data_IF_299816445591
#
_entry.id   IF_299816445591
#
_cell.length_a   1.000
_cell.length_b   1.000
_cell.length_c   1.000
_cell.angle_alpha   90.00
_cell.angle_beta   90.00
_cell.angle_gamma   90.00
#
_symmetry.space_group_name_H-M   'P 1'
#
loop_
_entity.id
_entity.type
_entity.pdbx_description
1 polymer ?
#
# COMPACT_ATOMS: atom_id res chain seq x y z
N UNK A 1 6.93 -7.47 18.11
CA UNK A 1 7.97 -7.51 17.87
C UNK A 1 8.80 -6.97 16.64
N UNK A 2 9.77 -7.04 15.92
CA UNK A 2 9.87 -6.97 15.10
C UNK A 2 10.66 -7.89 13.86
N UNK A 3 9.98 -8.61 12.97
CA UNK A 3 10.77 -9.95 12.94
C UNK A 3 11.37 -9.58 10.92
N UNK A 4 12.83 -10.08 11.11
CA UNK A 4 13.22 -9.94 9.60
C UNK A 4 13.80 -11.25 9.16
N UNK A 5 12.87 -10.85 8.17
CA UNK A 5 12.79 -12.10 7.03
C UNK A 5 13.83 -12.38 6.10
N UNK A 6 14.13 -11.28 5.28
CA UNK A 6 15.30 -10.73 4.77
C UNK A 6 15.76 -9.44 5.03
N UNK A 7 17.18 -9.11 4.42
CA UNK A 7 18.03 -7.91 4.86
C UNK A 7 17.07 -6.61 4.04
N UNK A 8 16.69 -6.29 5.29
CA UNK A 8 16.00 -4.56 4.78
C UNK A 8 14.35 -4.74 4.79
N UNK A 9 14.02 -6.47 4.91
CA UNK A 9 12.19 -6.32 5.06
C UNK A 9 12.10 -6.83 6.44
N UNK A 10 11.35 -5.89 6.57
CA UNK A 10 10.92 -5.67 8.39
C UNK A 10 9.58 -6.08 8.51
N UNK A 11 9.15 -7.26 9.00
CA UNK A 11 7.61 -7.85 9.24
C UNK A 11 7.57 -7.22 11.06
N UNK A 12 6.45 -6.50 10.58
CA UNK A 12 5.64 -6.31 12.45
C UNK A 12 4.18 -6.57 12.50
N UNK A 13 4.14 -8.18 13.04
CA UNK A 13 2.71 -8.81 13.20
C UNK A 13 2.22 -8.30 14.09
N UNK A 14 0.97 -7.94 13.93
CA UNK A 14 -0.12 -7.36 14.99
C UNK A 14 0.73 -6.02 15.32
N UNK A 15 0.83 -5.26 14.74
CA UNK A 15 1.64 -3.66 15.22
C UNK A 15 0.61 -2.90 15.47
N UNK A 16 -0.76 -3.17 15.04
CA UNK A 16 -2.20 -2.52 15.37
C UNK A 16 -3.16 -3.44 16.27
N UNK A 17 -3.10 -2.87 16.97
CA UNK A 17 -4.41 -4.08 17.67
C UNK A 17 -5.84 -3.55 17.19
N UNK A 18 -6.62 -4.37 17.65
CA UNK A 18 -8.52 -4.42 16.56
C UNK A 18 -8.59 -2.57 16.84
N UNK A 19 -8.46 -2.05 18.39
CA UNK A 19 -9.05 -0.94 18.72
C UNK A 19 -8.23 0.34 17.65
N UNK A 20 -7.01 0.29 17.65
CA UNK A 20 -6.18 0.92 16.62
C UNK A 20 -6.59 1.10 15.26
N UNK A 21 -7.01 -0.31 14.42
CA UNK A 21 -7.37 -0.94 13.29
C UNK A 21 -8.91 -0.04 12.99
N UNK A 22 -9.51 0.01 14.14
CA UNK A 22 -11.08 0.60 13.90
C UNK A 22 -11.02 1.87 13.77
N UNK A 23 -10.14 2.45 14.89
CA UNK A 23 -9.92 3.79 14.96
C UNK A 23 -8.93 4.78 13.83
N UNK A 24 -8.14 4.18 13.22
CA UNK A 24 -7.39 4.34 11.52
C UNK A 24 -8.80 4.06 10.52
N UNK A 25 -9.42 3.18 9.99
CA UNK A 25 -10.73 2.74 9.71
C UNK A 25 -11.69 4.15 10.08
N UNK A 26 -11.98 4.49 10.77
CA UNK A 26 -12.69 5.87 11.32
C UNK A 26 -12.12 6.60 10.51
N UNK A 27 -11.01 7.02 10.88
CA UNK A 27 -10.22 8.21 10.35
C UNK A 27 -9.75 8.21 8.94
N UNK A 28 -10.05 7.46 8.11
CA UNK A 28 -10.11 6.74 6.86
C UNK A 28 -10.80 6.98 5.97
N UNK A 29 -12.64 6.54 6.61
CA UNK A 29 -13.54 7.07 5.76
C UNK A 29 -14.15 8.35 5.51
N UNK A 30 -13.76 9.34 6.41
CA UNK A 30 -14.17 10.78 5.31
C UNK A 30 -13.16 11.41 4.23
N UNK A 31 -11.77 11.01 4.76
CA UNK A 31 -11.05 10.52 3.63
C UNK A 31 -11.33 9.99 2.02
N UNK A 32 -11.79 9.34 2.36
CA UNK A 32 -11.77 8.38 1.17
C UNK A 32 -13.44 9.06 0.24
N UNK A 33 -14.50 9.25 0.86
CA UNK A 33 -15.46 10.08 0.74
C UNK A 33 -14.53 11.27 -0.02
N UNK A 34 -13.81 12.25 0.57
CA UNK A 34 -13.61 13.26 -0.07
C UNK A 34 -12.57 12.94 -1.39
N UNK A 35 -12.30 11.77 -1.22
CA UNK A 35 -11.16 11.41 -2.89
C UNK A 35 -11.88 9.67 -2.81
N UNK A 36 -12.41 9.52 -3.85
CA UNK A 36 -13.68 8.29 -3.85
C UNK A 36 -12.32 7.22 -4.66
N UNK A 37 -12.60 5.73 -4.26
CA UNK A 37 -11.83 4.79 -4.87
C UNK A 37 -11.80 4.27 -6.63
N UNK A 38 -11.05 4.93 -7.07
CA UNK A 38 -11.48 4.69 -8.32
C UNK A 38 -10.67 3.27 -8.74
N UNK A 39 -10.52 2.85 -10.40
CA UNK A 39 -10.21 1.65 -10.79
C UNK A 39 -9.12 2.33 -11.92
N UNK A 40 -7.65 2.19 -11.64
CA UNK A 40 -6.80 2.89 -12.32
C UNK A 40 -6.68 1.55 -13.64
N UNK A 41 -5.88 1.81 -14.55
CA UNK A 41 -5.80 1.09 -15.68
C UNK A 41 -4.14 1.19 -16.21
N UNK A 42 -3.87 0.11 -17.22
CA UNK A 42 -2.28 -0.56 -17.38
C UNK A 42 -2.21 0.39 -18.50
N UNK A 43 -1.03 0.82 -18.50
CA UNK A 43 -0.97 2.09 -19.65
C UNK A 43 -0.47 1.15 -20.81
N UNK A 44 -0.12 0.30 -21.02
CA UNK A 44 0.06 -0.73 -22.20
C UNK A 44 -1.00 -1.06 -22.61
N UNK A 45 -2.29 -1.48 -21.97
CA UNK A 45 -3.12 -2.49 -22.29
C UNK A 45 -4.29 -2.02 -22.28
N UNK A 46 -4.74 -0.56 -21.48
CA UNK A 46 -5.59 -0.20 -21.48
C UNK A 46 -6.45 -1.09 -20.40
N UNK A 47 -6.56 -2.27 -19.91
CA UNK A 47 -7.29 -3.12 -18.89
C UNK A 47 -6.90 -2.31 -17.44
N UNK A 48 -8.35 -2.30 -17.18
CA UNK A 48 -8.40 -1.97 -16.03
C UNK A 48 -7.79 -2.76 -14.69
N UNK A 49 -6.76 -2.29 -13.87
CA UNK A 49 -6.39 -3.24 -12.45
C UNK A 49 -7.88 -3.99 -11.54
N UNK A 50 -7.66 -4.89 -11.51
CA UNK A 50 -8.64 -5.67 -9.81
C UNK A 50 -8.62 -4.83 -8.71
N UNK A 51 -7.85 -4.19 -8.65
CA UNK A 51 -7.26 -3.32 -7.33
C UNK A 51 -7.90 -1.93 -7.47
N UNK A 52 -9.06 -1.40 -6.46
CA UNK A 52 -9.53 -0.18 -6.25
C UNK A 52 -8.37 0.75 -5.74
N UNK A 53 -8.22 2.07 -6.35
CA UNK A 53 -7.38 2.49 -5.58
C UNK A 53 -8.12 4.31 -5.05
N UNK A 54 -7.45 4.71 -4.20
CA UNK A 54 -7.11 6.44 -3.89
C UNK A 54 -5.74 6.85 -3.60
N UNK A 55 -5.62 7.67 -2.64
CA UNK A 55 -4.46 8.17 -2.33
C UNK A 55 -4.42 9.78 -1.15
N UNK A 56 -3.41 9.44 -0.25
CA UNK A 56 -3.82 10.55 0.55
C UNK A 56 -2.25 11.40 0.30
N UNK A 57 -2.72 12.41 0.85
CA UNK A 57 -0.82 13.18 0.93
C UNK A 57 -0.56 14.41 -0.28
N UNK A 58 0.45 14.94 -0.58
CA UNK A 58 0.70 16.06 -1.24
C UNK A 58 1.18 15.56 -3.08
N UNK A 59 1.20 14.17 -2.99
CA UNK A 59 0.96 13.33 -3.95
C UNK A 59 0.50 12.45 -3.95
N UNK A 60 -0.30 11.47 -5.11
CA UNK A 60 -1.08 10.38 -5.39
C UNK A 60 -0.21 9.74 -6.71
N UNK A 61 -0.38 8.24 -6.21
CA UNK A 61 0.35 7.53 -7.75
C UNK A 61 -1.27 7.64 -8.39
N UNK A 62 -0.74 7.64 -9.37
CA UNK A 62 -2.16 7.32 -11.05
C UNK A 62 -1.55 6.58 -11.92
N UNK A 63 -2.16 5.66 -12.45
CA UNK A 63 -1.84 5.02 -13.82
C UNK A 63 -3.31 4.85 -14.78
N UNK A 64 -3.14 5.49 -15.90
CA UNK A 64 -3.64 5.80 -16.87
C UNK A 64 -3.18 4.95 -18.67
N UNK A 65 -4.15 4.72 -19.63
CA UNK A 65 -3.34 4.71 -20.70
C UNK A 65 -2.49 5.53 -21.40
N UNK A 66 -2.97 7.14 -21.11
CA UNK A 66 -2.54 8.05 -21.86
C UNK A 66 -0.98 8.73 -21.05
N UNK A 67 -1.06 8.81 -20.12
CA UNK A 67 -0.11 9.12 -19.11
C UNK A 67 0.91 8.21 -17.92
N UNK A 68 0.52 7.15 -18.40
CA UNK A 68 1.53 5.77 -18.12
C UNK A 68 1.16 6.03 -16.08
N UNK A 69 2.64 5.70 -15.61
CA UNK A 69 2.56 5.41 -13.64
C UNK A 69 3.18 6.26 -13.54
N UNK A 70 2.35 7.50 -12.32
CA UNK A 70 3.04 8.47 -12.13
C UNK A 70 2.05 9.08 -10.95
N UNK A 71 3.16 10.10 -10.18
CA UNK A 71 2.85 10.75 -8.64
C UNK A 71 2.10 12.04 -9.99
N UNK A 72 1.05 12.62 -9.23
CA UNK A 72 0.49 14.10 -9.47
C UNK A 72 -0.12 14.44 -8.09
N UNK A 73 -0.68 15.91 -8.36
CA UNK A 73 -1.36 16.52 -6.91
C UNK A 73 -2.68 15.89 -6.73
N UNK A 74 -3.09 15.79 -8.10
CA UNK A 74 -5.04 15.75 -8.19
C UNK A 74 -5.32 14.15 -8.17
N UNK A 75 -6.72 13.90 -7.60
CA UNK A 75 -7.84 12.75 -8.11
C UNK A 75 -7.87 12.74 -9.58
N UNK A 76 -7.71 11.68 -10.07
CA UNK A 76 -8.26 11.10 -12.08
C UNK A 76 -9.45 11.46 -12.41
N UNK A 77 -10.42 11.31 -11.24
CA UNK A 77 -11.98 11.38 -12.05
C UNK A 77 -12.17 12.47 -11.12
N UNK A 78 -12.18 13.26 -9.92
CA UNK A 78 -12.60 14.13 -9.53
C UNK A 78 -11.84 15.56 -9.82
N UNK A 79 -10.43 16.06 -10.16
CA UNK A 79 -9.74 16.44 -10.26
C UNK A 79 -9.51 17.29 -8.74
N UNK A 80 -9.85 16.98 -7.30
CA UNK A 80 -9.67 17.95 -6.99
C UNK A 80 -8.39 17.14 -6.06
N UNK A 81 -7.51 18.12 -4.98
CA UNK A 81 -6.74 17.46 -4.11
C UNK A 81 -6.97 16.58 -3.60
N UNK A 82 -5.62 15.24 -3.00
CA UNK A 82 -5.55 14.18 -2.03
C UNK A 82 -5.94 14.96 -1.11
N UNK A 83 -6.94 14.34 -0.05
CA UNK A 83 -6.50 14.52 1.23
C UNK A 83 -5.37 14.46 2.24
N UNK A 84 -4.80 15.37 2.97
CA UNK A 84 -3.55 15.23 3.87
C UNK A 84 -3.67 13.79 4.74
N UNK A 85 -2.04 13.28 4.75
CA UNK A 85 -2.30 11.98 5.34
C UNK A 85 -2.38 12.15 6.82
N UNK A 86 -2.81 11.16 7.83
CA UNK A 86 -3.57 11.79 8.75
C UNK A 86 -2.61 11.64 9.63
N UNK A 87 -2.52 12.64 10.63
CA UNK A 87 -0.96 12.19 11.92
C UNK A 87 -0.68 10.45 12.25
N UNK A 88 -1.88 9.96 12.39
CA UNK A 88 -1.41 8.62 12.94
C UNK A 88 -0.78 7.99 12.11
N UNK A 89 -1.13 8.45 10.70
CA UNK A 89 -0.22 7.70 9.52
C UNK A 89 1.25 8.26 9.76
N UNK A 90 1.84 9.52 10.29
CA UNK A 90 2.55 9.99 10.15
C UNK A 90 4.04 9.33 11.10
N UNK A 91 3.11 9.17 12.45
CA UNK A 91 3.93 9.10 13.88
C UNK A 91 4.12 7.24 13.60
N UNK A 92 3.05 6.57 12.61
CA UNK A 92 3.32 5.01 12.64
C UNK A 92 4.64 5.10 11.37
N UNK A 93 4.92 5.90 10.78
CA UNK A 93 5.89 6.01 9.66
C UNK A 93 7.24 6.48 10.57
N UNK A 94 7.33 7.48 11.01
CA UNK A 94 8.38 7.64 11.84
C UNK A 94 8.94 6.48 13.01
N UNK A 95 8.33 5.91 13.35
CA UNK A 95 8.48 4.68 14.44
C UNK A 95 8.94 3.39 13.57
N UNK A 96 8.73 3.24 12.50
CA UNK A 96 8.97 2.30 11.65
C UNK A 96 10.29 2.69 10.66
N UNK A 97 10.08 3.38 9.92
CA UNK A 97 10.37 3.46 8.56
C UNK A 97 11.88 3.99 8.60
N UNK A 98 12.37 4.59 9.82
CA UNK A 98 13.48 4.79 10.25
C UNK A 98 14.45 5.56 9.19
N UNK A 99 13.72 6.49 8.58
CA UNK A 99 14.01 7.71 7.42
C UNK A 99 13.56 8.93 7.91
N UNK A 100 14.57 10.12 7.69
CA UNK A 100 14.60 11.50 8.09
C UNK A 100 13.45 12.14 7.13
N UNK A 101 12.92 12.16 6.13
CA UNK A 101 11.61 12.54 5.70
C UNK A 101 10.41 11.59 5.71
N UNK A 102 9.44 12.91 5.96
CA UNK A 102 8.13 12.03 5.83
C UNK A 102 7.52 11.66 4.54
N UNK A 103 6.19 10.56 4.34
CA UNK A 103 6.06 10.27 2.92
C UNK A 103 5.42 10.91 2.11
N UNK A 104 5.29 11.34 1.17
CA UNK A 104 4.50 12.62 0.41
C UNK A 104 3.09 11.71 -0.28
N UNK A 105 3.30 10.30 -0.39
CA UNK A 105 2.03 9.87 -0.96
C UNK A 105 1.72 8.66 0.44
N UNK A 106 0.80 8.25 0.10
CA UNK A 106 -0.13 7.67 1.11
C UNK A 106 -0.89 6.76 -0.02
N UNK A 107 -0.64 5.40 -1.13
CA UNK A 107 -1.55 4.52 -1.88
C UNK A 107 -2.29 3.67 -0.67
N UNK A 108 -3.80 4.03 -0.95
CA UNK A 108 -4.81 3.31 -0.29
C UNK A 108 -5.68 2.01 -1.38
N UNK A 109 -5.10 1.13 -0.98
CA UNK A 109 -5.53 0.20 -2.30
C UNK A 109 -6.78 -0.36 -1.55
N UNK A 110 -7.78 -0.53 -2.17
CA UNK A 110 -8.88 -1.98 -1.78
C UNK A 110 -8.93 -3.08 -2.48
N UNK A 111 -8.91 -4.25 -2.41
CA UNK A 111 -8.70 -5.42 -2.71
C UNK A 111 -10.79 -6.36 -2.26
N UNK A 112 -11.04 -6.21 -3.48
CA UNK A 112 -12.32 -6.91 -3.20
C UNK A 112 -12.08 -8.64 -3.62
N UNK A 113 -13.31 -9.30 -3.56
CA UNK A 113 -13.34 -10.48 -4.09
C UNK A 113 -12.03 -10.81 -5.25
N UNK A 114 -11.31 -11.99 -5.66
CA UNK A 114 -10.85 -12.15 -6.34
C UNK A 114 -9.34 -11.07 -7.07
N UNK A 115 -9.47 -9.93 -6.17
CA UNK A 115 -8.34 -8.89 -6.61
C UNK A 115 -7.24 -9.10 -5.48
N UNK A 116 -6.00 -9.12 -6.76
CA UNK A 116 -4.96 -9.36 -6.90
C UNK A 116 -3.03 -8.30 -7.41
N UNK A 117 -2.76 -8.30 -6.65
CA UNK A 117 -1.52 -7.07 -7.32
C UNK A 117 -0.35 -8.61 -8.04
N UNK A 118 0.15 -8.21 -9.59
CA UNK A 118 1.11 -9.01 -9.24
C UNK A 118 2.50 -8.58 -9.40
N UNK A 119 3.67 -9.50 -9.32
CA UNK A 119 4.63 -9.30 -8.97
C UNK A 119 5.32 -7.85 -9.93
N UNK A 120 5.58 -6.53 -8.72
CA UNK A 120 6.18 -5.86 -9.49
C UNK A 120 7.46 -5.39 -8.29
N UNK A 121 8.03 -3.96 -8.47
CA UNK A 121 8.86 -3.46 -7.89
C UNK A 121 8.66 -1.62 -7.92
N UNK A 122 7.85 -1.46 -6.69
CA UNK A 122 8.28 0.05 -6.95
C UNK A 122 9.30 0.80 -7.04
N UNK A 123 8.94 1.64 -8.28
CA UNK A 123 10.26 2.38 -9.11
C UNK A 123 9.97 3.18 -9.38
N UNK A 124 9.01 3.72 -9.37
CA UNK A 124 8.24 5.64 -9.79
C UNK A 124 8.67 6.55 -8.84
N UNK A 125 9.49 5.96 -7.84
CA UNK A 125 9.55 7.18 -6.98
C UNK A 125 11.14 7.50 -7.34
N UNK A 126 11.81 8.93 -7.22
CA UNK A 126 13.03 8.98 -7.64
C UNK A 126 13.50 8.75 -6.39
N UNK A 127 13.44 8.73 -4.57
CA UNK A 127 13.94 8.73 -3.60
C UNK A 127 14.09 7.02 -3.06
N UNK A 128 15.03 6.73 -4.07
CA UNK A 128 14.60 4.77 -4.07
C UNK A 128 15.71 4.55 -3.01
N UNK A 129 16.58 5.33 -2.23
CA UNK A 129 16.61 4.64 -0.57
C UNK A 129 16.05 4.67 0.47
N UNK A 130 15.17 5.47 0.44
CA UNK A 130 13.55 5.94 1.02
C UNK A 130 13.17 4.64 1.21
N UNK A 131 12.46 4.03 2.11
CA UNK A 131 11.73 2.78 2.18
C UNK A 131 10.63 3.03 1.81
N UNK A 132 9.47 1.80 1.87
CA UNK A 132 7.67 1.86 1.61
C UNK A 132 7.33 0.74 2.91
N UNK A 133 6.20 1.76 3.54
CA UNK A 133 5.71 1.21 4.50
C UNK A 133 4.62 0.62 4.38
N UNK A 134 4.19 -0.21 4.63
CA UNK A 134 2.53 -1.02 4.15
C UNK A 134 1.66 -1.34 5.47
N UNK A 135 0.26 -0.99 5.49
CA UNK A 135 -0.06 -1.62 6.63
C UNK A 135 -1.00 -2.20 5.62
N UNK A 136 -1.87 -3.11 6.69
CA UNK A 136 -3.12 -4.50 6.28
C UNK A 136 -3.84 -4.28 7.34
N UNK A 137 -5.09 -3.80 6.53
CA UNK A 137 -6.60 -3.52 7.51
C UNK A 137 -7.37 -4.94 6.70
N UNK A 138 -8.23 -5.29 7.67
CA UNK A 138 -9.31 -5.95 6.98
C UNK A 138 -8.90 -7.86 6.39
N UNK A 139 -9.51 -8.26 5.61
CA UNK A 139 -8.94 -9.45 5.15
C UNK A 139 -7.39 -9.69 4.90
N UNK A 140 -7.20 -11.02 5.53
CA UNK A 140 -6.02 -11.79 5.37
C UNK A 140 -5.51 -11.51 3.66
N UNK A 141 -4.12 -11.78 3.44
CA UNK A 141 -3.75 -11.58 1.97
C UNK A 141 -2.45 -12.90 1.80
N UNK A 142 -2.30 -13.51 0.62
CA UNK A 142 -0.71 -14.34 0.92
C UNK A 142 0.06 -13.10 0.06
N UNK A 143 0.59 -12.72 0.73
CA UNK A 143 2.14 -11.95 0.35
C UNK A 143 3.16 -12.44 -0.43
N UNK A 144 3.44 -11.88 -1.46
CA UNK A 144 4.66 -12.61 -2.34
C UNK A 144 5.85 -12.08 -2.12
N UNK A 145 6.91 -12.30 -1.50
CA UNK A 145 8.27 -11.90 -1.96
C UNK A 145 9.55 -12.79 -2.65
N UNK A 146 9.74 -11.60 -3.86
CA UNK A 146 10.52 -12.46 -4.25
C UNK A 146 12.18 -11.67 -4.04
N UNK A 147 13.26 -11.68 -5.60
CA UNK A 147 14.43 -11.35 -5.09
C UNK A 147 14.65 -9.62 -6.01
N UNK A 148 15.69 -9.36 -6.25
CA UNK A 148 15.76 -8.23 -6.89
C UNK A 148 15.70 -8.55 -8.06
N UNK A 149 15.46 -10.07 -8.82
CA UNK A 149 15.52 -10.46 -10.68
C UNK A 149 14.37 -11.00 -10.70
N UNK A 150 13.28 -10.57 -12.00
CA UNK A 150 12.08 -10.97 -12.18
C UNK A 150 11.93 -12.48 -12.65
N UNK A 151 11.31 -13.05 -12.05
CA UNK A 151 10.96 -14.99 -12.17
C UNK A 151 11.77 -15.60 -11.65
N UNK A 152 12.72 -14.64 -10.50
CA UNK A 152 12.97 -15.83 -9.55
C UNK A 152 12.40 -16.90 -8.37
N UNK A 153 12.70 -17.19 -7.60
CA UNK A 153 12.46 -18.07 -6.36
C UNK A 153 11.55 -16.63 -5.39
N UNK A 154 10.18 -17.03 -5.18
CA UNK A 154 9.70 -16.01 -4.23
C UNK A 154 9.33 -16.62 -3.03
N UNK A 155 9.56 -16.17 -1.64
CA UNK A 155 8.10 -16.37 -0.31
C UNK A 155 7.31 -16.24 -0.53
N UNK A 156 6.48 -16.99 0.77
CA UNK A 156 4.96 -16.29 0.59
C UNK A 156 4.55 -16.08 2.19
N UNK A 157 4.08 -14.60 2.46
CA UNK A 157 3.70 -14.28 3.96
C UNK A 157 2.34 -14.30 4.04
N UNK A 158 2.03 -14.28 5.14
CA UNK A 158 0.39 -14.50 5.39
C UNK A 158 0.45 -12.91 6.17
N UNK A 159 0.02 -12.14 5.60
CA UNK A 159 -0.47 -10.79 6.58
C UNK A 159 -2.41 -10.73 7.12
N UNK A 160 -2.25 -10.09 8.28
CA UNK A 160 -3.36 -10.05 8.55
C UNK A 160 -3.27 -9.14 8.99
N UNK A 161 -4.66 -8.19 9.07
CA UNK A 161 -5.20 -6.96 10.02
C UNK A 161 -4.64 -6.56 11.10
N UNK A 162 -3.82 -5.22 10.75
CA UNK A 162 -2.80 -5.04 11.88
C UNK A 162 -1.20 -5.39 11.53
N UNK A 163 -0.94 -5.97 11.12
CA UNK A 163 0.09 -6.46 10.26
C UNK A 163 1.01 -4.67 9.65
N UNK A 164 2.28 -4.37 9.90
CA UNK A 164 3.05 -3.67 9.44
C UNK A 164 3.98 -4.52 8.80
N UNK A 165 4.27 -3.99 7.26
CA UNK A 165 5.67 -4.55 6.66
C UNK A 165 6.33 -3.24 6.63
N UNK A 166 8.06 -3.12 6.41
CA UNK A 166 8.67 -2.10 5.30
C UNK A 166 9.78 -2.82 4.41
N UNK A 167 9.83 -2.04 3.33
CA UNK A 167 10.29 -3.03 2.41
C UNK A 167 11.01 -1.52 2.76
N UNK A 168 12.71 -1.63 3.13
CA UNK A 168 13.90 -0.83 3.06
C UNK A 168 14.98 -1.47 2.39
N UNK A 169 16.48 -0.79 2.31
CA UNK A 169 17.70 -1.18 2.08
C UNK A 169 17.41 -2.19 1.47
N UNK A 170 17.67 -3.27 0.86
CA UNK A 170 17.74 -4.36 -0.64
C UNK A 170 16.56 -4.60 -0.74
N UNK A 171 15.79 -4.73 0.30
CA UNK A 171 14.48 -5.63 -0.39
C UNK A 171 13.55 -4.44 -0.79
N UNK A 172 14.06 -2.93 -0.54
CA UNK A 172 13.16 -2.40 -0.93
C UNK A 172 13.53 -2.01 -2.76
N UNK A 173 13.98 -2.90 -3.15
CA UNK A 173 14.23 -3.26 -5.22
C UNK A 173 13.49 -5.01 -5.38
N UNK A 174 13.36 -5.23 -4.20
CA UNK A 174 12.65 -6.52 -4.49
C UNK A 174 11.23 -6.52 -5.01
N UNK A 175 10.64 -7.31 -5.66
CA UNK A 175 9.74 -7.86 -6.52
C UNK A 175 8.79 -8.35 -5.52
N UNK A 176 7.31 -7.91 -5.48
CA UNK A 176 6.69 -8.50 -4.47
C UNK A 176 5.30 -8.01 -4.92
N UNK A 177 4.33 -8.35 -4.37
CA UNK A 177 2.85 -8.58 -4.66
C UNK A 177 1.87 -9.17 -3.50
N UNK A 178 0.65 -9.57 -4.30
CA UNK A 178 -0.40 -9.71 -3.59
C UNK A 178 -1.31 -10.74 -4.67
N UNK A 179 -0.82 -12.02 -4.19
CA UNK A 179 -1.09 -13.45 -4.46
C UNK A 179 -2.85 -13.37 -4.82
N UNK A 180 -3.43 -13.22 -3.47
CA UNK A 180 -4.87 -13.45 -3.38
C UNK A 180 -4.96 -13.07 -1.97
N UNK A 181 -6.34 -12.61 -1.78
CA UNK A 181 -6.76 -12.13 -0.74
C UNK A 181 -7.98 -13.57 -0.29
N UNK A 182 -7.64 -13.33 1.34
CA UNK A 182 -8.86 -14.79 1.99
C UNK A 182 -9.76 -13.74 2.63
N UNK A 183 -10.82 -13.97 1.76
CA UNK A 183 -12.05 -13.00 1.67
C UNK A 183 -12.94 -13.95 2.86
N UNK A 184 -13.77 -13.02 3.65
CA UNK A 184 -13.99 -13.56 5.18
C UNK A 184 -13.22 -13.70 6.28
N UNK A 185 -11.66 -13.32 6.44
CA UNK A 185 -11.14 -13.28 6.94
C UNK A 185 -10.87 -12.39 8.07
N UNK A 186 -11.76 -11.35 8.05
CA UNK A 186 -12.05 -10.37 9.16
C UNK A 186 -13.14 -9.60 8.99
N UNK A 187 -13.61 -8.77 10.17
CA UNK A 187 -14.90 -8.43 9.88
C UNK A 187 -15.04 -6.83 10.04
N UNK A 188 -13.41 -6.20 9.99
CA UNK A 188 -13.07 -4.94 10.08
C UNK A 188 -13.69 -4.48 8.84
N UNK A 189 -13.54 -4.30 7.75
CA UNK A 189 -13.60 -3.69 6.41
C UNK A 189 -15.45 -3.54 6.28
N UNK A 190 -16.30 -2.47 6.79
CA UNK A 190 -17.76 -2.94 5.83
C UNK A 190 -17.46 -3.20 4.45
N UNK A 191 -18.81 -4.40 4.23
CA UNK A 191 -18.69 -5.00 2.89
C UNK A 191 -17.89 -6.23 2.91
N UNK A 192 -16.54 -6.24 3.56
CA UNK A 192 -15.37 -7.39 3.33
C UNK A 192 -14.26 -6.80 2.65
N UNK A 193 -13.56 -7.28 2.71
CA UNK A 193 -11.87 -7.13 1.59
C UNK A 193 -11.23 -6.29 2.53
N UNK A 194 -10.00 -6.18 1.75
CA UNK A 194 -8.60 -5.71 2.85
C UNK A 194 -8.59 -4.24 2.18
N UNK A 195 -8.67 -3.46 3.03
CA UNK A 195 -7.44 -1.78 2.61
C UNK A 195 -5.92 -2.32 2.86
N UNK A 196 -5.12 -2.16 1.96
CA UNK A 196 -3.74 -1.49 2.50
C UNK A 196 -3.22 -0.43 1.83
N UNK A 197 -2.28 0.03 2.86
CA UNK A 197 -2.12 1.58 2.61
C UNK A 197 -0.37 1.51 2.96
N UNK A 198 -0.21 2.29 1.78
CA UNK A 198 0.99 1.96 1.36
C UNK A 198 1.47 3.97 1.52
N UNK A 199 2.50 4.08 2.09
CA UNK A 199 3.74 5.25 2.25
C UNK A 199 5.35 5.14 1.80
N UNK A 200 5.10 6.16 1.30
CA UNK A 200 6.09 6.47 0.20
C UNK A 200 6.73 8.20 0.10
N UNK A 201 8.10 8.13 0.52
CA UNK A 201 9.08 9.28 -0.01
C UNK A 201 8.90 9.25 -1.60
N UNK A 202 8.25 10.20 -2.54
CA UNK A 202 8.52 10.35 -4.11
C UNK A 202 9.68 11.06 -4.16
N UNK A 203 10.05 11.78 -3.60
CA UNK A 203 11.23 13.33 -3.82
C UNK A 203 10.69 14.45 -4.43
#
# INVERSE_FOLDING_TARGET
MRNQLHSGFDFYPAYLDRAAQEALLATLAPLIEAAPFYRPSMPKTGKPFSVEMTNLGPLGWVSDRDGGYRYQATHPVTGQAWPAIPQVLLDLWQAVANYPLLPQACLVNLYRDGAKMGLHVDGDERDRAAPVVSISLGDSAIFRLGGPARGGPTSSLKLTSGDVVVLGGASRHFYHGIDRVLSGSSTLVPGGGRINLTMRVVG
#
